data_IF_401184218379
#
_entry.id   IF_401184218379
#
_cell.length_a   1.000
_cell.length_b   1.000
_cell.length_c   1.000
_cell.angle_alpha   90.00
_cell.angle_beta   90.00
_cell.angle_gamma   90.00
#
_symmetry.space_group_name_H-M   'P 1'
#
loop_
_entity.id
_entity.type
_entity.pdbx_description
1 polymer ?
#
# COMPACT_ATOMS: atom_id res chain seq x y z
N UNK A 1 17.26 4.55 0.97
CA UNK A 1 17.48 3.98 2.27
C UNK A 1 16.55 3.04 1.50
N UNK A 2 16.99 1.11 2.13
CA UNK A 2 16.35 0.25 0.80
C UNK A 2 15.12 0.33 0.85
N UNK A 3 14.63 -0.03 -0.14
CA UNK A 3 13.36 -0.45 -0.45
C UNK A 3 12.05 -1.82 -0.11
N UNK A 4 11.25 -1.54 0.81
CA UNK A 4 10.52 -2.75 1.26
C UNK A 4 10.55 -3.91 -0.12
N UNK A 5 10.38 -3.90 -1.65
CA UNK A 5 10.44 -4.55 -2.89
C UNK A 5 11.53 -4.40 -3.43
N UNK A 6 11.57 -5.35 -4.94
CA UNK A 6 12.35 -5.13 -5.87
C UNK A 6 11.78 -5.22 -7.37
N UNK A 7 12.64 -4.82 -7.92
CA UNK A 7 11.79 -4.85 -9.58
C UNK A 7 11.55 -6.29 -9.81
N UNK A 8 12.03 -7.46 -9.18
CA UNK A 8 11.83 -9.04 -9.61
C UNK A 8 10.41 -9.21 -8.74
N UNK A 9 10.24 -8.72 -7.88
CA UNK A 9 8.87 -8.64 -6.75
C UNK A 9 7.51 -8.26 -7.83
N UNK A 10 8.02 -7.21 -8.65
CA UNK A 10 7.13 -6.09 -9.16
C UNK A 10 7.06 -7.98 -10.90
N UNK A 11 7.99 -8.01 -11.06
CA UNK A 11 7.32 -9.08 -12.31
C UNK A 11 6.84 -10.19 -11.44
N UNK A 12 7.29 -10.57 -10.37
CA UNK A 12 6.17 -12.04 -9.86
C UNK A 12 4.77 -11.66 -9.89
N UNK A 13 4.66 -10.11 -9.72
CA UNK A 13 3.57 -10.41 -8.87
C UNK A 13 2.09 -9.57 -10.22
N UNK A 14 3.08 -9.04 -11.26
CA UNK A 14 1.95 -8.77 -12.49
C UNK A 14 2.16 -9.19 -13.72
N UNK A 15 3.96 -8.54 -15.01
CA UNK A 15 4.24 -9.15 -15.45
C UNK A 15 5.39 -8.55 -15.91
N UNK A 16 6.42 -9.00 -17.14
CA UNK A 16 7.44 -8.69 -17.33
C UNK A 16 7.46 -7.19 -18.04
N UNK A 17 8.16 -6.24 -16.92
CA UNK A 17 8.87 -5.05 -17.25
C UNK A 17 9.55 -4.35 -18.72
N UNK A 18 8.83 -3.64 -19.22
CA UNK A 18 9.62 -2.83 -20.59
C UNK A 18 10.85 -1.94 -19.90
N UNK A 19 11.30 -2.03 -20.88
CA UNK A 19 12.82 -1.85 -20.52
C UNK A 19 12.38 -0.04 -19.48
N UNK A 20 11.53 0.81 -20.29
CA UNK A 20 11.45 2.27 -19.93
C UNK A 20 10.81 1.81 -18.29
N UNK A 21 9.66 1.23 -17.82
CA UNK A 21 8.48 0.37 -16.48
C UNK A 21 10.07 0.33 -15.96
N UNK A 22 11.35 -0.73 -16.19
CA UNK A 22 12.31 -1.03 -15.17
C UNK A 22 13.70 0.17 -15.25
N UNK A 23 13.87 0.68 -16.02
CA UNK A 23 14.62 2.10 -15.32
C UNK A 23 13.66 3.05 -14.42
N UNK A 24 12.53 3.24 -14.54
CA UNK A 24 11.66 3.54 -13.50
C UNK A 24 11.24 2.93 -12.04
N UNK A 25 11.31 1.65 -12.65
CA UNK A 25 10.75 1.04 -11.60
C UNK A 25 11.45 1.26 -9.92
N UNK A 26 13.03 1.04 -9.95
CA UNK A 26 13.42 1.18 -8.72
C UNK A 26 13.44 3.02 -8.39
N UNK A 27 13.08 3.97 -9.27
CA UNK A 27 13.08 5.00 -8.38
C UNK A 27 11.22 5.07 -7.53
N UNK A 28 10.99 4.73 -8.32
CA UNK A 28 9.14 4.35 -7.75
C UNK A 28 9.26 3.23 -6.38
N UNK A 29 9.49 2.08 -6.64
CA UNK A 29 9.69 1.84 -5.50
C UNK A 29 10.47 2.46 -3.75
N UNK A 30 11.49 2.63 -4.49
CA UNK A 30 12.02 3.73 -3.19
C UNK A 30 10.83 5.09 -2.71
N UNK A 31 10.15 5.83 -3.77
CA UNK A 31 9.14 6.84 -3.41
C UNK A 31 8.07 5.74 -2.77
N UNK A 32 7.20 4.78 -3.22
CA UNK A 32 6.32 4.18 -2.67
C UNK A 32 6.92 3.63 -0.87
N UNK A 33 8.48 3.18 -0.95
CA UNK A 33 8.64 2.59 0.35
C UNK A 33 8.88 3.59 1.76
N UNK A 34 9.57 5.15 0.83
CA UNK A 34 9.31 6.42 1.26
C UNK A 34 7.74 7.23 1.85
N UNK A 35 6.67 6.88 1.29
CA UNK A 35 5.66 7.28 1.51
C UNK A 35 4.76 6.26 2.55
N UNK A 36 5.39 5.17 2.49
CA UNK A 36 4.97 4.12 3.46
C UNK A 36 5.31 4.17 4.75
N UNK A 37 6.83 4.95 5.12
CA UNK A 37 7.17 4.99 6.33
C UNK A 37 6.69 6.45 6.90
N UNK A 38 6.16 7.15 5.72
CA UNK A 38 5.38 8.31 5.97
C UNK A 38 3.87 8.39 6.98
N UNK A 39 3.17 6.96 6.47
CA UNK A 39 1.67 6.66 6.76
C UNK A 39 1.77 5.91 8.10
N UNK A 40 2.86 5.12 7.83
CA UNK A 40 2.89 4.19 8.45
C UNK A 40 4.04 3.88 9.99
N UNK A 41 4.60 5.04 10.50
CA UNK A 41 5.30 4.97 11.76
C UNK A 41 6.10 4.01 12.43
N UNK A 42 7.64 3.11 12.15
CA UNK A 42 8.11 2.67 13.08
C UNK A 42 8.01 1.17 12.08
N UNK A 43 7.61 1.30 10.50
CA UNK A 43 7.37 0.20 9.88
C UNK A 43 8.65 -0.81 9.53
N UNK A 44 9.73 -0.03 9.33
CA UNK A 44 10.90 -0.54 9.34
C UNK A 44 11.53 -1.40 10.16
N UNK A 45 11.08 -0.80 11.70
CA UNK A 45 10.76 -1.67 13.02
C UNK A 45 10.26 -3.31 13.09
N UNK A 46 9.21 -3.06 12.14
CA UNK A 46 8.24 -3.78 12.46
C UNK A 46 8.27 -5.25 11.72
N UNK A 47 9.42 -4.79 10.04
CA UNK A 47 9.54 -5.82 8.78
C UNK A 47 10.41 -7.12 9.72
N UNK A 48 11.27 -5.95 10.29
CA UNK A 48 12.30 -6.97 11.19
C UNK A 48 11.73 -7.92 11.78
N UNK A 49 10.52 -7.52 12.86
CA UNK A 49 10.43 -8.69 13.93
C UNK A 49 9.44 -9.18 13.33
N UNK A 50 8.34 -8.97 12.16
CA UNK A 50 6.75 -9.75 11.79
C UNK A 50 7.03 -10.31 10.57
N UNK A 51 7.31 -11.22 9.79
CA UNK A 51 7.30 -11.53 8.67
C UNK A 51 5.90 -11.36 7.85
N UNK A 52 5.01 -11.62 8.30
CA UNK A 52 3.43 -10.98 7.90
C UNK A 52 3.70 -9.28 7.88
N UNK A 53 4.42 -8.52 8.67
CA UNK A 53 4.59 -7.26 8.24
C UNK A 53 5.07 -6.44 7.38
N UNK A 54 6.26 -7.78 7.11
CA UNK A 54 7.22 -7.64 6.13
C UNK A 54 6.29 -7.89 4.85
N UNK A 55 5.60 -9.24 4.72
CA UNK A 55 4.56 -9.38 3.42
C UNK A 55 3.55 -8.59 3.24
N UNK A 56 2.94 -7.78 4.17
CA UNK A 56 2.10 -7.00 3.70
C UNK A 56 2.76 -5.65 3.28
N UNK A 57 4.04 -5.07 3.87
CA UNK A 57 4.71 -4.22 3.35
C UNK A 57 5.59 -3.99 2.07
N UNK A 58 5.76 -5.35 1.36
CA UNK A 58 6.37 -5.85 0.03
C UNK A 58 4.89 -5.48 -0.50
N UNK A 59 3.51 -5.42 -0.49
CA UNK A 59 2.55 -6.05 -1.33
C UNK A 59 2.18 -4.62 -1.33
N UNK A 60 2.40 -3.15 -0.46
CA UNK A 60 1.94 -2.12 -0.64
C UNK A 60 2.80 -1.64 -1.33
N UNK A 61 3.89 -1.75 -1.44
CA UNK A 61 4.65 -0.63 -2.28
C UNK A 61 4.92 -1.56 -3.40
N UNK A 62 4.60 -2.74 -3.60
CA UNK A 62 4.34 -3.39 -5.56
C UNK A 62 2.94 -2.95 -5.60
N UNK A 63 1.50 -2.94 -5.02
CA UNK A 63 0.36 -2.37 -5.53
C UNK A 63 0.43 -1.22 -5.76
N UNK A 64 0.96 -0.52 -5.19
CA UNK A 64 0.88 1.08 -4.90
C UNK A 64 1.83 1.50 -6.69
N UNK A 65 2.99 0.92 -6.83
CA UNK A 65 3.84 0.76 -8.29
C UNK A 65 2.93 0.38 -9.84
N UNK A 66 2.23 -0.79 -9.22
CA UNK A 66 1.43 -1.07 -9.95
C UNK A 66 0.25 -0.29 -10.72
N UNK A 67 -0.46 0.34 -9.45
CA UNK A 67 -1.17 1.34 -10.00
C UNK A 67 -0.85 2.50 -10.85
N UNK A 68 0.84 3.23 -10.31
CA UNK A 68 1.23 3.98 -11.48
C UNK A 68 1.19 3.49 -12.57
N UNK A 69 1.80 1.80 -12.94
CA UNK A 69 2.00 1.74 -14.31
C UNK A 69 0.92 0.98 -15.27
N UNK A 70 -0.24 1.04 -14.28
CA UNK A 70 -1.79 0.62 -14.81
C UNK A 70 -2.43 2.16 -14.98
N UNK A 71 -2.16 3.21 -14.25
CA UNK A 71 -2.71 4.44 -14.53
C UNK A 71 -1.58 5.32 -14.85
N UNK A 72 -0.75 5.96 -15.79
CA UNK A 72 0.25 6.95 -16.21
C UNK A 72 0.18 7.75 -15.94
N UNK A 73 -1.08 8.35 -16.55
CA UNK A 73 -1.75 9.82 -16.88
C UNK A 73 -2.94 9.80 -15.55
N UNK A 74 -2.84 9.18 -14.58
CA UNK A 74 -4.03 9.78 -13.03
C UNK A 74 -5.42 9.86 -14.11
N UNK A 75 -6.20 8.88 -15.18
CA UNK A 75 -7.62 9.34 -15.65
C UNK A 75 -8.19 8.48 -13.69
N UNK A 76 -8.91 9.33 -13.67
CA UNK A 76 -10.52 9.45 -12.84
C UNK A 76 -11.45 8.48 -13.60
N UNK A 77 -11.43 7.01 -13.45
CA UNK A 77 -12.51 6.13 -14.48
C UNK A 77 -13.89 7.25 -13.84
N UNK A 78 -14.85 7.75 -14.74
CA UNK A 78 -15.69 8.80 -15.11
C UNK A 78 -17.29 7.59 -14.64
N UNK A 79 -17.84 8.47 -13.81
CA UNK A 79 -19.17 7.97 -13.08
C UNK A 79 -19.98 7.06 -13.79
N UNK A 80 -20.17 6.09 -12.86
CA UNK A 80 -21.55 4.99 -13.44
C UNK A 80 -22.60 5.10 -12.08
N UNK A 81 -23.30 6.24 -12.16
CA UNK A 81 -24.55 5.66 -11.41
C UNK A 81 -24.52 6.77 -10.01
N UNK A 82 -24.56 7.96 -9.78
CA UNK A 82 -24.96 8.72 -8.37
C UNK A 82 -24.26 8.74 -7.66
N UNK A 83 -22.98 7.73 -7.31
CA UNK A 83 -22.29 7.70 -6.25
C UNK A 83 -20.79 8.43 -6.78
N UNK A 84 -20.89 9.75 -6.25
CA UNK A 84 -18.79 10.47 -6.16
C UNK A 84 -18.33 9.65 -4.72
N UNK A 85 -17.71 8.65 -5.38
CA UNK A 85 -16.46 7.80 -4.53
C UNK A 85 -15.52 9.26 -4.96
N UNK A 86 -15.13 10.14 -3.97
CA UNK A 86 -13.96 11.33 -3.60
C UNK A 86 -12.87 9.93 -3.41
N UNK A 87 -12.18 9.35 -4.86
CA UNK A 87 -11.18 8.79 -4.27
C UNK A 87 -10.32 10.01 -4.70
N UNK A 88 -9.45 10.39 -3.91
CA UNK A 88 -8.20 11.03 -2.91
C UNK A 88 -7.64 11.37 -4.72
N UNK A 89 -7.78 13.11 -4.71
CA UNK A 89 -6.69 13.49 -5.85
C UNK A 89 -5.58 12.85 -6.11
N UNK A 90 -4.77 12.12 -5.22
CA UNK A 90 -3.83 11.59 -5.69
C UNK A 90 -3.44 10.83 -6.69
N UNK A 91 -4.58 9.80 -6.69
CA UNK A 91 -4.65 9.03 -8.02
C UNK A 91 -4.53 9.89 -9.46
N UNK A 92 -5.26 11.08 -9.39
CA UNK A 92 -5.21 11.70 -10.69
C UNK A 92 -4.20 12.45 -11.23
N UNK A 93 -2.95 12.41 -10.68
CA UNK A 93 -1.86 12.75 -10.99
C UNK A 93 -1.01 11.32 -11.35
N UNK A 94 -1.12 10.21 -11.12
CA UNK A 94 0.05 9.42 -11.87
C UNK A 94 1.18 9.24 -10.38
N UNK A 95 0.72 10.45 -9.50
CA UNK A 95 1.16 9.60 -8.59
C UNK A 95 1.49 8.38 -7.48
N UNK A 96 2.17 7.89 -6.90
CA UNK A 96 3.06 6.74 -6.30
C UNK A 96 1.91 7.58 -5.00
N UNK A 97 1.05 6.20 -4.28
CA UNK A 97 -0.15 6.65 -3.23
C UNK A 97 -0.37 4.87 -2.48
N UNK A 98 -0.22 5.05 -1.37
CA UNK A 98 -0.63 3.97 -0.79
C UNK A 98 -1.85 3.59 -0.34
N UNK A 99 -3.10 2.44 -0.85
CA UNK A 99 -3.96 2.57 -0.49
C UNK A 99 -4.61 2.61 1.11
N UNK A 100 -5.59 2.87 1.28
CA UNK A 100 -5.84 2.41 2.70
C UNK A 100 -6.41 1.11 2.41
N UNK A 101 -6.97 0.08 1.52
CA UNK A 101 -6.65 -1.20 2.08
C UNK A 101 -5.51 -1.77 1.98
N UNK A 102 -4.59 -1.39 1.66
CA UNK A 102 -3.09 -1.97 2.07
C UNK A 102 -2.83 -1.34 3.47
N UNK A 103 -3.11 0.06 3.71
CA UNK A 103 -2.82 0.32 4.92
C UNK A 103 -3.47 -0.03 6.18
N UNK A 104 -5.25 -0.82 6.01
CA UNK A 104 -5.71 -1.37 6.77
C UNK A 104 -5.53 -2.84 7.07
N UNK A 105 -4.51 -3.36 6.15
CA UNK A 105 -3.60 -4.58 6.70
C UNK A 105 -2.40 -4.57 7.48
N UNK A 106 -1.89 -3.15 7.72
CA UNK A 106 -0.59 -2.93 8.29
C UNK A 106 -0.83 -2.19 9.25
N UNK A 107 -2.38 -1.93 9.66
CA UNK A 107 -2.87 -1.01 11.14
C UNK A 107 -2.94 -2.11 11.92
N UNK A 108 -2.23 -1.93 12.89
CA UNK A 108 -2.74 -2.95 14.30
C UNK A 108 -4.33 -2.72 14.87
N UNK A 109 -4.69 -3.63 14.10
CA UNK A 109 -6.25 -4.01 14.83
C UNK A 109 -6.37 -4.05 16.42
N UNK A 110 -6.47 -2.81 16.63
CA UNK A 110 -6.79 -2.09 18.12
C UNK A 110 -7.90 -2.74 18.48
N UNK A 111 -7.54 -3.94 19.22
CA UNK A 111 -8.43 -4.97 19.94
C UNK A 111 -9.04 -4.39 20.84
N UNK A 112 -10.06 -3.91 20.38
CA UNK A 112 -10.64 -3.24 21.80
C UNK A 112 -11.48 -4.84 22.47
N UNK A 113 -10.59 -4.53 23.83
CA UNK A 113 -10.99 -5.60 24.74
C UNK A 113 -12.37 -5.11 25.32
N UNK A 114 -13.89 -5.35 25.03
CA UNK A 114 -15.31 -4.98 25.58
C UNK A 114 -15.00 -5.63 26.74
N UNK A 115 -15.34 -4.56 27.66
CA UNK A 115 -15.87 -4.76 29.37
C UNK A 115 -16.76 -6.15 29.13
N UNK A 116 -16.01 -7.06 30.11
CA UNK A 116 -16.97 -8.30 29.75
C UNK A 116 -17.43 -8.02 31.36
N UNK A 117 -18.92 -7.46 31.39
CA UNK A 117 -19.68 -7.53 32.84
C UNK A 117 -19.73 -8.82 33.30
N UNK A 118 -19.02 -9.52 33.94
CA UNK A 118 -19.31 -10.49 34.68
C UNK A 118 -20.32 -10.14 35.90
N UNK A 119 -21.62 -10.43 35.52
CA UNK A 119 -22.97 -10.25 36.73
C UNK A 119 -23.17 -11.87 36.90
N UNK A 120 -22.34 -11.93 38.43
CA UNK A 120 -22.19 -12.71 39.38
C UNK A 120 -23.41 -12.66 39.76
N UNK A 121 -24.53 -13.77 39.67
CA UNK A 121 -26.18 -13.78 40.35
C UNK A 121 -25.62 -14.75 40.99
N UNK A 122 -25.77 -14.39 42.52
CA UNK A 122 -25.99 -15.50 43.59
C UNK A 122 -27.54 -16.35 43.73
#
# INVERSE_FOLDING_TARGET
>A
MQAFASAEDLKNAWRTLTVDEAASADALLEEASNKLRGVSPGIDARVLTNELAKANAKAAVVNAVKRVFMNPEGYLTETIDGYVYRFDSAISRGEVYISEADLATLRRRRASWGTVNLRAGI
#
